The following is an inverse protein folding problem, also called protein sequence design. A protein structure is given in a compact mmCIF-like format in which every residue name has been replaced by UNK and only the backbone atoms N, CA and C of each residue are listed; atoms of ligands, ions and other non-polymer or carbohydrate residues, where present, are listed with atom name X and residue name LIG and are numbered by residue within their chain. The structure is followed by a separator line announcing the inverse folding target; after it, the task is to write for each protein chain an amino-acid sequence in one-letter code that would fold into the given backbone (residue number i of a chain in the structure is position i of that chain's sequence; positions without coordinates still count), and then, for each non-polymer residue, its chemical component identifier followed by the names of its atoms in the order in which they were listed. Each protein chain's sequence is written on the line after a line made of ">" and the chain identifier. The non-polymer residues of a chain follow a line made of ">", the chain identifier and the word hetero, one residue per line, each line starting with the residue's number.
data_IF_191287734919
#
_entry.id   IF_191287734919
#
_cell.length_a   1.000
_cell.length_b   1.000
_cell.length_c   1.000
_cell.angle_alpha   90.00
_cell.angle_beta   90.00
_cell.angle_gamma   90.00
#
_symmetry.space_group_name_H-M   'P 1'
#
loop_
_entity.id
_entity.type
_entity.pdbx_description
1 polymer ?
#
# COMPACT_ATOMS: atom_id res chain seq x y z
N UNK A 1 -6.06 -13.03 16.98
CA UNK A 1 -6.69 -11.93 17.02
C UNK A 1 -7.03 -12.15 16.07
N UNK A 2 -8.39 -11.94 15.40
CA UNK A 2 -8.63 -11.71 14.25
C UNK A 2 -8.97 -9.83 13.80
N UNK A 3 -8.13 -9.56 13.50
CA UNK A 3 -7.26 -7.80 13.65
C UNK A 3 -7.89 -7.38 11.85
N UNK A 4 -9.50 -7.67 11.82
CA UNK A 4 -10.32 -6.82 10.71
C UNK A 4 -9.82 -4.92 11.41
N UNK A 5 -9.37 -5.07 10.56
CA UNK A 5 -9.26 -3.05 10.61
C UNK A 5 -9.97 -2.69 9.49
N UNK A 6 -10.59 -2.07 10.43
CA UNK A 6 -11.68 -0.98 9.46
C UNK A 6 -11.35 0.64 9.08
N UNK A 7 -10.75 0.62 7.96
CA UNK A 7 -10.12 1.54 7.23
C UNK A 7 -11.41 2.34 7.14
N UNK A 8 -11.43 3.60 7.54
CA UNK A 8 -12.45 4.69 7.39
C UNK A 8 -11.72 5.59 6.35
N UNK A 9 -10.90 6.08 6.06
CA UNK A 9 -10.26 7.15 5.54
C UNK A 9 -9.06 6.61 4.83
N UNK A 10 -8.49 7.13 3.80
CA UNK A 10 -7.03 6.72 3.44
C UNK A 10 -7.03 7.34 2.36
N UNK A 11 -6.05 8.45 2.03
CA UNK A 11 -5.07 8.73 0.66
C UNK A 11 -4.09 8.16 0.38
N UNK A 12 -3.36 8.08 -0.54
CA UNK A 12 -1.94 7.13 -0.68
C UNK A 12 -1.88 7.51 -2.24
N UNK A 13 -0.35 7.64 -2.37
CA UNK A 13 0.31 7.58 -3.98
C UNK A 13 0.97 6.17 -3.96
N UNK A 14 0.65 5.53 -5.04
CA UNK A 14 1.69 3.98 -5.60
C UNK A 14 2.75 4.92 -6.59
N UNK A 15 4.05 4.79 -7.00
CA UNK A 15 4.61 4.88 -7.51
C UNK A 15 5.48 3.86 -8.26
N UNK A 16 4.83 3.32 -9.34
CA UNK A 16 6.22 2.19 -10.26
C UNK A 16 7.40 2.32 -10.76
N UNK A 17 8.05 2.15 -10.05
CA UNK A 17 9.62 2.53 -9.95
C UNK A 17 9.99 1.58 -11.53
N UNK A 18 9.89 0.66 -11.79
CA UNK A 18 10.36 -0.70 -11.90
C UNK A 18 9.31 -1.46 -13.10
N UNK A 19 9.17 -1.88 -14.31
CA UNK A 19 8.34 -2.81 -14.50
C UNK A 19 9.01 -4.07 -15.30
N UNK A 20 9.03 -5.00 -15.10
CA UNK A 20 9.81 -6.31 -15.18
C UNK A 20 8.69 -7.04 -16.20
N UNK A 21 8.44 -6.90 -17.65
CA UNK A 21 7.73 -7.30 -18.39
C UNK A 21 7.93 -8.94 -18.60
N UNK A 22 9.29 -9.54 -18.52
CA UNK A 22 9.37 -10.65 -18.66
C UNK A 22 9.09 -11.96 -17.47
N UNK A 23 9.29 -11.13 -16.34
CA UNK A 23 8.93 -12.20 -14.84
C UNK A 23 7.82 -11.71 -14.65
N UNK A 24 6.98 -10.76 -15.03
CA UNK A 24 5.70 -10.30 -14.58
C UNK A 24 5.47 -9.80 -13.79
N UNK A 25 6.46 -9.08 -13.21
CA UNK A 25 6.55 -8.10 -11.85
C UNK A 25 7.21 -6.98 -11.92
N UNK A 26 6.54 -6.40 -11.11
CA UNK A 26 6.77 -4.30 -10.69
C UNK A 26 7.02 -4.32 -9.38
N UNK A 27 8.11 -3.43 -8.95
CA UNK A 27 8.42 -2.83 -8.11
C UNK A 27 7.91 -0.97 -8.12
N UNK A 28 8.33 -0.45 -7.07
CA UNK A 28 8.26 1.13 -6.33
C UNK A 28 7.79 1.29 -5.06
N UNK A 29 7.10 2.11 -4.76
CA UNK A 29 6.85 3.25 -3.46
C UNK A 29 5.55 3.27 -3.56
N UNK A 30 5.01 3.49 -2.02
CA UNK A 30 3.91 4.09 -1.76
C UNK A 30 3.97 4.95 -0.75
N UNK A 31 3.20 5.47 -0.67
CA UNK A 31 2.85 6.26 0.75
C UNK A 31 1.62 6.40 0.82
N UNK A 32 0.87 6.85 2.09
CA UNK A 32 -0.51 7.30 2.37
C UNK A 32 -0.39 7.64 3.68
N UNK A 33 -2.03 7.85 4.23
CA UNK A 33 -2.35 8.30 5.32
C UNK A 33 -3.25 7.00 5.51
N UNK A 34 -3.59 6.87 6.65
CA UNK A 34 -4.66 5.86 6.98
C UNK A 34 -5.14 6.15 8.20
N UNK A 35 -6.63 6.62 8.27
CA UNK A 35 -7.27 7.18 9.47
C UNK A 35 -8.00 5.88 9.70
N UNK A 36 -7.63 5.21 11.12
CA UNK A 36 -8.49 4.46 11.52
C UNK A 36 -9.15 4.63 13.03
N UNK A 37 -10.41 3.89 13.67
CA UNK A 37 -11.12 4.15 14.71
C UNK A 37 -9.88 2.78 15.89
N UNK A 38 -8.60 3.14 16.68
CA UNK A 38 -8.41 2.00 17.47
C UNK A 38 -8.56 2.09 18.61
N UNK A 39 -9.32 2.59 19.64
CA UNK A 39 -10.38 2.47 20.51
C UNK A 39 -9.93 4.42 20.69
N UNK A 40 -8.95 5.02 19.76
CA UNK A 40 -8.77 6.60 19.89
C UNK A 40 -8.58 6.43 18.80
N UNK A 41 -9.56 7.96 17.62
CA UNK A 41 -8.90 7.99 16.64
C UNK A 41 -7.60 7.98 16.12
N UNK A 42 -6.99 7.87 15.41
CA UNK A 42 -5.68 7.88 15.04
C UNK A 42 -5.39 7.94 13.48
N UNK A 43 -4.28 9.26 12.99
CA UNK A 43 -4.45 8.79 11.83
C UNK A 43 -2.98 8.31 11.70
N UNK A 44 -2.54 7.20 11.16
CA UNK A 44 -1.46 6.55 10.43
C UNK A 44 -0.82 7.12 9.35
N UNK A 45 0.39 7.07 9.50
CA UNK A 45 0.97 7.71 8.19
C UNK A 45 2.22 6.66 7.69
N UNK A 46 1.88 6.13 6.33
CA UNK A 46 2.70 5.27 5.71
C UNK A 46 3.87 6.27 5.31
N UNK A 47 4.84 6.28 5.24
CA UNK A 47 5.86 6.86 4.59
C UNK A 47 6.69 6.04 4.12
N UNK A 48 7.22 6.54 2.68
CA UNK A 48 8.41 5.91 1.98
C UNK A 48 8.42 4.47 2.08
N UNK A 49 7.47 3.63 1.87
CA UNK A 49 7.14 2.03 1.73
C UNK A 49 7.57 1.90 0.07
N UNK A 50 7.49 0.42 0.43
CA UNK A 50 8.35 0.11 -0.87
C UNK A 50 7.92 -1.15 -0.70
N UNK A 51 7.56 -1.70 -2.23
CA UNK A 51 7.42 -3.04 -2.75
C UNK A 51 8.79 -3.40 -3.64
N UNK A 52 8.90 -4.70 -3.86
CA UNK A 52 9.64 -5.68 -4.84
C UNK A 52 9.00 -6.77 -5.63
N UNK A 53 9.21 -6.79 -6.29
CA UNK A 53 8.78 -8.02 -7.85
C UNK A 53 7.63 -8.46 -7.51
N UNK A 54 6.68 -7.43 -7.01
CA UNK A 54 5.23 -7.94 -7.21
C UNK A 54 4.60 -8.57 -8.58
N UNK A 55 3.90 -9.65 -8.41
CA UNK A 55 3.56 -10.11 -9.76
C UNK A 55 2.26 -9.47 -10.58
N UNK A 56 2.10 -9.21 -11.67
CA UNK A 56 0.82 -8.59 -12.52
C UNK A 56 0.24 -9.56 -12.72
N UNK A 57 -1.47 -9.55 -13.32
CA UNK A 57 -0.97 -9.94 -14.89
C UNK A 57 -2.12 -9.08 -15.36
N UNK A 58 -2.04 -8.87 -16.42
CA UNK A 58 -2.99 -7.98 -17.46
C UNK A 58 -4.29 -8.85 -17.62
N UNK A 59 -5.37 -8.08 -17.56
CA UNK A 59 -6.57 -8.31 -17.35
C UNK A 59 -7.19 -8.32 -18.85
#
# INVERSE_FOLDING_TARGET
>A
VNNSTYMTDGSGQVTITTLNTSARTVSGTFQGTVTGTFGTVGTFTLANGEFMDIPYSVQ
#
